data_IF_966274938026
#
_entry.id   IF_966274938026
#
_cell.length_a   1.000
_cell.length_b   1.000
_cell.length_c   1.000
_cell.angle_alpha   90.00
_cell.angle_beta   90.00
_cell.angle_gamma   90.00
#
_symmetry.space_group_name_H-M   'P 1'
#
loop_
_entity.id
_entity.type
_entity.pdbx_description
1 polymer ?
#
# COMPACT_ATOMS: atom_id res chain seq x y z
N UNK A 1 -14.44 27.79 -15.97
CA UNK A 1 -15.31 27.08 -15.28
C UNK A 1 -16.16 26.93 -16.72
N UNK A 2 -17.22 25.68 -16.60
CA UNK A 2 -18.22 25.43 -17.46
C UNK A 2 -19.52 25.19 -16.34
N UNK A 3 -20.83 25.77 -16.74
CA UNK A 3 -21.96 25.43 -16.73
C UNK A 3 -22.13 23.74 -16.97
N UNK A 4 -22.27 22.74 -15.81
CA UNK A 4 -22.22 21.78 -15.78
C UNK A 4 -23.57 21.09 -15.40
N UNK A 5 -24.62 22.20 -15.55
CA UNK A 5 -26.29 21.98 -15.16
C UNK A 5 -26.36 22.33 -13.31
N UNK A 6 -25.36 22.96 -12.89
CA UNK A 6 -24.93 23.53 -11.75
C UNK A 6 -25.51 25.08 -11.48
N UNK A 7 -25.82 25.68 -10.52
CA UNK A 7 -26.19 26.95 -10.45
C UNK A 7 -24.78 27.96 -10.10
N UNK A 8 -23.82 27.31 -9.63
CA UNK A 8 -22.74 27.85 -9.81
C UNK A 8 -21.71 27.24 -11.07
N UNK A 9 -20.88 28.10 -11.44
CA UNK A 9 -19.42 27.60 -12.58
C UNK A 9 -18.58 26.42 -11.93
N UNK A 10 -18.50 25.06 -11.60
CA UNK A 10 -17.46 24.42 -11.48
C UNK A 10 -16.34 24.26 -12.00
N UNK A 11 -14.88 24.36 -11.06
CA UNK A 11 -13.39 24.42 -11.85
C UNK A 11 -13.09 23.27 -12.71
N UNK A 12 -12.81 23.43 -14.04
CA UNK A 12 -12.87 21.97 -15.39
C UNK A 12 -11.73 22.20 -15.58
N UNK A 13 -10.93 21.18 -15.74
CA UNK A 13 -9.61 20.81 -16.36
C UNK A 13 -9.56 20.07 -17.47
N UNK A 14 -9.39 20.00 -18.43
CA UNK A 14 -8.97 19.11 -19.25
C UNK A 14 -8.06 18.46 -19.55
N UNK A 15 -7.53 17.32 -19.44
CA UNK A 15 -5.99 16.36 -20.18
C UNK A 15 -6.19 15.64 -21.28
N UNK A 16 -5.40 15.66 -22.44
CA UNK A 16 -5.17 14.41 -23.64
C UNK A 16 -5.25 12.93 -22.90
N UNK A 17 -5.97 12.28 -23.24
CA UNK A 17 -6.17 10.84 -22.54
C UNK A 17 -5.00 9.74 -22.29
N UNK A 18 -3.68 10.42 -23.57
CA UNK A 18 -2.70 9.56 -23.21
C UNK A 18 -1.35 10.25 -22.32
N UNK A 19 -2.04 11.41 -21.98
CA UNK A 19 -1.45 11.81 -20.81
C UNK A 19 -1.52 12.00 -19.69
N UNK A 20 -3.10 11.69 -19.76
CA UNK A 20 -3.62 10.82 -18.22
C UNK A 20 -2.46 10.49 -17.10
N UNK A 21 -2.06 9.48 -17.43
CA UNK A 21 -0.82 9.11 -16.59
C UNK A 21 0.05 9.42 -15.87
N UNK A 22 0.69 10.39 -16.77
CA UNK A 22 1.64 11.30 -16.52
C UNK A 22 1.05 11.74 -15.29
N UNK A 23 -0.35 12.66 -15.57
CA UNK A 23 -0.89 13.36 -14.23
C UNK A 23 -1.48 12.61 -13.49
N UNK A 24 -1.93 11.45 -12.92
CA UNK A 24 -2.18 10.52 -12.50
C UNK A 24 -0.55 10.70 -11.72
N UNK A 25 0.34 9.61 -12.26
CA UNK A 25 1.47 9.65 -11.11
C UNK A 25 2.07 10.75 -10.49
N UNK A 26 2.04 12.19 -11.21
CA UNK A 26 2.54 13.47 -10.39
C UNK A 26 1.75 13.91 -8.63
N UNK A 27 0.78 13.15 -9.18
CA UNK A 27 -1.05 13.68 -8.06
C UNK A 27 -0.45 12.68 -6.79
N UNK A 28 -0.17 11.43 -7.35
CA UNK A 28 -0.34 10.62 -6.48
C UNK A 28 0.83 10.41 -5.81
N UNK A 29 2.20 10.68 -5.84
CA UNK A 29 3.34 11.48 -5.72
C UNK A 29 3.07 12.18 -4.78
N UNK A 30 2.33 13.26 -5.29
CA UNK A 30 2.50 14.36 -3.76
C UNK A 30 1.18 13.55 -2.95
N UNK A 31 0.80 12.45 -2.47
CA UNK A 31 0.18 12.05 -1.84
C UNK A 31 -1.75 12.01 -2.42
N UNK A 32 -2.13 12.23 -3.17
CA UNK A 32 -3.29 12.35 -3.71
C UNK A 32 -4.07 11.27 -3.75
N UNK A 33 -4.97 10.94 -3.56
CA UNK A 33 -5.71 9.58 -3.74
C UNK A 33 -6.23 10.52 -5.13
N UNK A 34 -6.35 9.56 -6.47
CA UNK A 34 -7.21 9.73 -8.00
C UNK A 34 -8.10 8.78 -7.97
N UNK A 35 -9.59 9.38 -8.49
CA UNK A 35 -10.59 8.73 -8.54
C UNK A 35 -10.85 8.65 -10.30
N UNK A 36 -10.98 7.56 -10.88
CA UNK A 36 -11.15 7.35 -12.73
C UNK A 36 -12.45 6.91 -12.67
N UNK A 37 -13.25 7.92 -13.17
CA UNK A 37 -14.88 7.69 -13.52
C UNK A 37 -14.69 7.61 -15.16
N UNK A 38 -15.41 6.50 -15.67
CA UNK A 38 -15.74 5.83 -16.59
C UNK A 38 -17.60 6.13 -17.18
N UNK A 39 -17.66 5.79 -18.39
CA UNK A 39 -18.60 6.15 -18.60
C UNK A 39 -19.11 4.53 -18.55
N UNK A 40 -20.23 4.05 -17.64
CA UNK A 40 -20.54 2.47 -17.42
C UNK A 40 -21.49 1.74 -19.17
N UNK A 41 -21.81 2.93 -19.48
CA UNK A 41 -23.20 2.15 -20.76
C UNK A 41 -22.28 2.89 -22.18
N UNK A 42 -22.91 2.02 -22.82
CA UNK A 42 -22.34 2.70 -24.81
C UNK A 42 -23.46 3.92 -25.02
N UNK A 43 -22.59 5.42 -24.98
CA UNK A 43 -23.82 6.69 -25.94
C UNK A 43 -24.84 6.38 -26.59
N UNK A 44 -24.44 5.21 -27.22
CA UNK A 44 -25.48 5.27 -28.40
C UNK A 44 -26.49 4.38 -28.34
N UNK A 45 -27.09 3.58 -26.90
CA UNK A 45 -28.00 3.21 -26.13
C UNK A 45 -28.37 4.08 -24.89
N UNK A 46 -27.96 5.14 -24.88
CA UNK A 46 -28.40 6.43 -23.91
C UNK A 46 -29.58 6.65 -24.17
N UNK A 47 -30.71 7.18 -23.17
CA UNK A 47 -31.88 7.64 -24.11
C UNK A 47 -31.42 8.97 -22.58
N UNK A 48 -30.43 9.87 -22.77
CA UNK A 48 -29.75 10.76 -22.26
C UNK A 48 -28.58 10.95 -21.47
N UNK A 49 -28.12 11.66 -20.18
CA UNK A 49 -26.24 11.26 -19.80
C UNK A 49 -26.60 9.91 -19.49
N UNK A 50 -25.29 10.19 -20.21
CA UNK A 50 -24.86 8.20 -20.10
C UNK A 50 -24.56 8.37 -18.82
N UNK A 51 -24.75 7.23 -18.30
CA UNK A 51 -24.38 7.04 -16.83
C UNK A 51 -22.30 6.51 -16.41
N UNK A 52 -22.19 7.00 -15.04
CA UNK A 52 -20.66 6.98 -14.95
C UNK A 52 -20.22 6.44 -13.26
N UNK A 53 -19.34 5.71 -13.16
CA UNK A 53 -18.95 5.13 -12.19
C UNK A 53 -17.55 5.24 -11.94
N UNK A 54 -17.07 5.05 -10.32
CA UNK A 54 -16.38 5.39 -10.35
C UNK A 54 -15.55 3.04 -10.83
N UNK A 55 -14.79 3.35 -11.57
CA UNK A 55 -14.29 2.36 -11.83
C UNK A 55 -12.75 1.71 -11.05
N UNK A 56 -11.89 2.98 -10.36
CA UNK A 56 -10.76 2.74 -9.53
C UNK A 56 -10.56 3.81 -9.06
N UNK A 57 -9.93 3.58 -7.86
CA UNK A 57 -9.38 4.38 -6.98
C UNK A 57 -7.40 4.44 -6.46
N UNK A 58 -7.24 5.46 -7.61
CA UNK A 58 -5.45 5.13 -7.43
C UNK A 58 -4.93 6.08 -6.29
N UNK A 59 -3.80 5.33 -5.23
CA UNK A 59 -3.28 5.82 -3.94
C UNK A 59 -1.87 5.55 -4.42
N UNK A 60 -0.81 6.16 -3.08
CA UNK A 60 0.33 5.88 -3.56
C UNK A 60 0.53 4.70 -3.06
N UNK A 61 -0.31 3.36 -2.52
CA UNK A 61 0.51 2.47 -1.99
C UNK A 61 -0.48 1.48 -3.31
N UNK A 62 -1.45 2.09 -3.89
CA UNK A 62 -1.98 1.09 -5.08
C UNK A 62 -1.67 1.81 -6.65
N UNK A 63 -0.57 2.70 -6.27
CA UNK A 63 -0.24 3.23 -7.77
C UNK A 63 1.52 2.28 -8.07
N UNK A 64 1.10 1.75 -9.72
CA UNK A 64 1.71 1.03 -10.17
C UNK A 64 2.36 1.24 -11.45
N UNK A 65 3.64 2.05 -10.99
CA UNK A 65 4.49 3.33 -11.88
C UNK A 65 5.59 1.83 -13.21
N UNK A 66 5.02 1.77 -14.16
CA UNK A 66 5.73 1.13 -15.34
C UNK A 66 6.49 1.91 -15.72
N UNK A 67 7.04 2.73 -14.81
CA UNK A 67 8.67 3.63 -15.24
C UNK A 67 9.76 3.31 -14.07
N UNK A 68 9.08 2.83 -13.31
CA UNK A 68 9.76 2.63 -11.81
C UNK A 68 11.14 1.27 -12.07
N UNK A 69 12.21 1.41 -11.89
CA UNK A 69 12.82 0.17 -11.85
C UNK A 69 12.59 -0.55 -11.17
N UNK A 70 12.40 -2.21 -11.69
CA UNK A 70 11.91 -3.22 -10.85
C UNK A 70 12.20 -3.56 -9.30
N UNK A 71 13.31 -2.37 -8.74
CA UNK A 71 14.39 -2.62 -7.62
C UNK A 71 13.72 -2.23 -6.66
N UNK A 72 12.45 -0.99 -6.79
CA UNK A 72 12.16 -0.44 -5.78
C UNK A 72 10.43 -1.36 -5.36
N UNK A 73 10.48 -1.36 -4.39
CA UNK A 73 9.09 -2.44 -3.65
C UNK A 73 8.13 -1.32 -3.33
N UNK A 74 6.97 -1.30 -3.53
CA UNK A 74 6.10 -0.38 -2.98
C UNK A 74 5.22 -0.98 -2.62
N UNK A 75 5.45 -1.11 -1.04
CA UNK A 75 4.19 -1.74 0.29
C UNK A 75 2.74 -0.71 0.56
N UNK A 76 1.80 -1.43 0.40
CA UNK A 76 1.26 -1.09 1.20
C UNK A 76 0.85 -1.88 2.62
N UNK A 77 0.28 -1.03 3.74
CA UNK A 77 -0.01 -1.95 4.64
C UNK A 77 -1.34 -1.48 5.34
N UNK A 78 -1.46 -2.74 5.94
CA UNK A 78 -2.20 -1.75 7.65
C UNK A 78 -2.09 -2.58 8.55
N UNK A 79 -2.51 -2.65 10.45
CA UNK A 79 -2.19 -2.60 11.24
C UNK A 79 -3.50 -3.15 12.42
N UNK A 80 -3.09 -4.16 13.05
CA UNK A 80 -4.04 -4.19 13.94
C UNK A 80 -3.08 -3.95 15.64
N UNK A 81 -3.74 -3.43 16.14
CA UNK A 81 -3.12 -2.70 17.66
C UNK A 81 -3.88 -3.30 18.41
N UNK A 82 -3.50 -4.71 19.13
CA UNK A 82 -4.20 -5.19 20.53
C UNK A 82 -3.42 -4.53 21.48
N UNK A 83 -3.89 -5.09 22.72
CA UNK A 83 -3.42 -4.66 24.44
C UNK A 83 -2.03 -5.04 24.72
N UNK A 84 -1.44 -6.32 23.91
CA UNK A 84 -0.26 -6.68 24.06
C UNK A 84 0.49 -6.41 22.63
N UNK A 85 0.11 -6.19 21.79
CA UNK A 85 1.07 -6.67 20.14
C UNK A 85 0.51 -5.74 19.25
N UNK A 86 1.42 -5.19 17.55
CA UNK A 86 0.98 -5.01 16.95
C UNK A 86 1.32 -5.81 15.81
N UNK A 87 0.25 -6.31 15.21
CA UNK A 87 0.44 -7.06 13.65
C UNK A 87 0.25 -6.02 12.53
N UNK A 88 1.10 -6.43 12.22
CA UNK A 88 1.07 -5.19 10.30
C UNK A 88 0.97 -6.26 9.19
N UNK A 89 0.37 -5.90 8.30
CA UNK A 89 0.38 -6.69 7.23
C UNK A 89 0.91 -6.01 6.15
N UNK A 90 1.59 -6.35 5.30
CA UNK A 90 2.33 -5.75 4.25
C UNK A 90 1.76 -6.42 2.78
N UNK A 91 1.70 -5.43 1.87
CA UNK A 91 1.21 -5.84 0.32
C UNK A 91 1.71 -5.65 -0.53
N UNK A 92 2.57 -6.12 -1.56
CA UNK A 92 3.42 -5.45 -2.44
C UNK A 92 2.23 -5.41 -4.11
N UNK A 93 1.07 -4.62 -4.21
CA UNK A 93 0.24 -5.28 -5.05
C UNK A 93 0.45 -5.45 -6.49
N UNK A 94 1.68 -5.09 -7.44
CA UNK A 94 1.94 -6.02 -8.25
C UNK A 94 2.55 -7.01 -8.49
N UNK A 95 3.44 -7.80 -7.52
CA UNK A 95 3.55 -9.18 -7.34
C UNK A 95 2.50 -10.37 -6.98
N UNK A 96 1.29 -9.19 -6.07
CA UNK A 96 0.76 -9.81 -5.20
C UNK A 96 1.14 -10.70 -3.91
N UNK A 97 2.60 -10.05 -3.69
CA UNK A 97 3.20 -10.48 -2.41
C UNK A 97 2.57 -9.75 -0.96
N UNK A 98 2.20 -10.86 0.09
CA UNK A 98 1.53 -10.73 1.21
C UNK A 98 2.74 -11.09 2.06
N UNK A 99 3.11 -10.22 3.05
CA UNK A 99 3.72 -10.56 4.63
C UNK A 99 3.09 -9.70 5.86
N UNK A 100 3.48 -10.68 6.62
CA UNK A 100 3.59 -9.93 8.04
C UNK A 100 4.36 -10.27 9.12
N UNK A 101 4.29 -9.17 9.83
CA UNK A 101 4.89 -9.35 11.25
C UNK A 101 4.45 -8.75 12.30
N UNK A 102 4.55 -9.46 13.61
CA UNK A 102 4.63 -8.85 14.92
C UNK A 102 5.13 -8.00 15.62
N UNK A 103 4.78 -6.79 16.31
CA UNK A 103 5.52 -6.00 16.95
C UNK A 103 5.20 -5.96 18.32
N UNK A 104 6.52 -5.31 18.84
CA UNK A 104 5.67 -4.84 20.35
C UNK A 104 5.31 -3.68 20.46
N UNK A 105 3.97 -3.45 21.35
CA UNK A 105 3.52 -2.57 21.33
C UNK A 105 4.19 -0.89 21.70
N UNK A 106 4.45 -0.67 20.83
CA UNK A 106 5.49 0.84 20.72
C UNK A 106 5.22 1.34 19.43
N UNK A 107 4.74 3.08 19.46
CA UNK A 107 4.47 3.64 18.07
C UNK A 107 5.87 3.83 17.49
N UNK A 108 7.07 3.95 18.22
CA UNK A 108 8.66 3.71 17.69
C UNK A 108 8.59 2.31 17.17
N UNK A 109 8.68 1.17 17.21
CA UNK A 109 8.62 0.20 16.83
C UNK A 109 7.76 -0.25 15.08
N UNK A 110 6.07 0.59 15.48
CA UNK A 110 5.27 0.75 14.38
C UNK A 110 6.06 1.52 13.22
N UNK A 111 6.23 2.87 13.10
CA UNK A 111 7.01 3.78 12.63
C UNK A 111 8.37 3.33 11.89
N UNK A 112 9.16 2.61 12.66
CA UNK A 112 10.63 2.28 12.28
C UNK A 112 10.24 0.93 10.85
N UNK A 113 8.83 -0.37 11.94
CA UNK A 113 8.55 -1.27 10.59
C UNK A 113 8.18 -0.55 9.40
N UNK A 114 7.40 0.50 9.33
CA UNK A 114 6.35 1.21 7.95
C UNK A 114 8.14 1.58 7.24
N UNK A 115 8.78 2.63 7.84
CA UNK A 115 9.77 3.15 7.33
C UNK A 115 11.19 1.94 6.13
N UNK A 116 11.14 1.10 7.31
CA UNK A 116 11.97 -0.23 6.89
C UNK A 116 11.62 -0.89 5.63
N UNK A 117 10.74 -1.09 5.34
CA UNK A 117 9.57 -1.73 4.59
C UNK A 117 9.20 -0.98 3.63
N UNK A 118 9.61 0.84 3.28
CA UNK A 118 9.35 1.74 1.87
C UNK A 118 8.06 1.64 2.11
N UNK A 119 6.67 1.36 2.94
CA UNK A 119 5.49 1.80 3.05
C UNK A 119 4.86 3.06 2.57
N UNK A 120 4.10 3.33 1.33
CA UNK A 120 4.00 4.44 0.72
C UNK A 120 2.56 4.74 1.63
N UNK A 121 1.91 3.59 2.19
CA UNK A 121 0.52 3.69 2.47
C UNK A 121 0.12 2.68 3.16
N UNK A 122 -0.51 3.25 4.85
CA UNK A 122 -0.61 2.47 6.41
C UNK A 122 -2.17 2.96 5.86
N UNK A 123 -3.45 1.33 6.11
CA UNK A 123 -4.83 1.75 6.00
C UNK A 123 -4.86 1.45 7.57
N UNK A 124 -5.84 2.09 8.61
CA UNK A 124 -5.74 2.26 9.51
C UNK A 124 -7.57 1.99 10.13
N UNK A 125 -7.89 1.35 10.74
CA UNK A 125 -9.31 1.60 11.32
C UNK A 125 -9.91 2.74 11.28
N UNK A 126 -11.15 3.00 11.22
CA UNK A 126 -12.14 4.00 11.66
C UNK A 126 -12.03 4.71 12.51
N UNK A 127 -11.73 3.65 13.80
CA UNK A 127 -11.50 3.63 15.50
C UNK A 127 -10.38 3.29 16.18
N UNK A 128 -9.56 3.73 15.38
CA UNK A 128 -8.38 3.48 15.83
C UNK A 128 -8.24 4.91 17.23
N UNK A 129 -7.73 4.69 18.03
CA UNK A 129 -7.13 5.82 19.34
C UNK A 129 -6.75 6.69 18.48
N UNK A 130 -6.97 7.84 19.12
CA UNK A 130 -6.76 9.43 18.54
C UNK A 130 -5.24 9.64 18.64
N UNK A 131 -4.48 8.97 19.77
CA UNK A 131 -3.07 9.36 20.72
C UNK A 131 -2.31 8.49 18.56
N UNK A 132 -2.52 6.90 18.66
CA UNK A 132 -1.62 6.46 18.53
C UNK A 132 -2.21 6.80 16.26
N UNK A 133 -3.37 7.71 16.33
CA UNK A 133 -3.90 8.54 14.53
C UNK A 133 -2.98 9.57 14.62
N UNK A 134 -2.73 10.47 15.51
CA UNK A 134 -2.03 11.93 15.22
C UNK A 134 -0.86 11.51 15.51
N UNK A 135 -0.03 10.29 16.39
CA UNK A 135 1.32 10.43 15.86
C UNK A 135 1.92 9.49 14.11
N UNK A 136 0.53 8.72 13.86
CA UNK A 136 1.24 8.14 12.62
C UNK A 136 0.42 9.22 11.68
N UNK A 137 -0.12 10.60 11.62
CA UNK A 137 -0.35 11.13 10.50
C UNK A 137 0.85 12.44 10.42
N UNK A 138 1.25 12.35 11.69
CA UNK A 138 2.93 13.45 11.35
C UNK A 138 3.91 12.71 10.40
N UNK A 139 3.79 11.36 10.16
CA UNK A 139 4.87 10.77 9.01
C UNK A 139 4.36 11.14 7.95
N UNK A 140 4.64 12.46 7.38
CA UNK A 140 4.95 12.95 5.96
C UNK A 140 5.13 12.18 4.72
N UNK A 141 5.58 11.04 4.92
CA UNK A 141 6.37 10.01 3.51
C UNK A 141 5.23 8.89 3.31
N UNK A 142 4.16 8.60 4.44
CA UNK A 142 3.51 7.64 4.26
C UNK A 142 1.76 8.37 4.71
N UNK A 143 1.13 7.85 3.28
CA UNK A 143 -0.40 8.16 3.62
C UNK A 143 -1.16 7.56 4.15
N UNK A 144 -1.74 8.26 5.37
CA UNK A 144 -2.32 7.46 6.05
C UNK A 144 -4.38 7.53 5.45
N UNK A 145 -4.63 6.13 5.25
CA UNK A 145 -5.87 6.23 4.64
C UNK A 145 -6.73 5.21 5.98
N UNK A 146 -8.01 5.50 6.29
CA UNK A 146 -8.94 5.47 7.20
C UNK A 146 -10.09 4.28 6.22
N UNK A 147 -10.06 2.93 6.83
CA UNK A 147 -11.39 1.97 6.08
C UNK A 147 -11.60 1.68 7.16
N UNK A 148 -13.17 1.04 7.56
CA UNK A 148 -14.01 0.36 7.94
C UNK A 148 -13.17 -1.32 8.66
N UNK A 149 -13.36 -1.32 9.64
CA UNK A 149 -12.68 -3.00 9.95
C UNK A 149 -14.04 -4.05 9.27
N UNK A 150 -13.76 -4.93 9.01
CA UNK A 150 -14.41 -6.37 8.28
C UNK A 150 -13.87 -7.51 8.63
N UNK A 151 -14.95 -8.47 8.45
CA UNK A 151 -14.18 -9.87 8.67
C UNK A 151 -13.74 -10.36 7.46
N UNK A 152 -13.16 -11.36 7.47
CA UNK A 152 -12.17 -12.40 6.62
C UNK A 152 -13.17 -12.55 5.36
N UNK A 153 -13.09 -12.47 4.22
CA UNK A 153 -14.16 -13.49 3.35
C UNK A 153 -13.74 -14.50 3.32
N UNK A 154 -14.69 -15.53 2.68
CA UNK A 154 -14.72 -17.05 3.03
C UNK A 154 -13.64 -17.16 1.41
N UNK A 155 -13.51 -15.94 0.40
CA UNK A 155 -12.59 -15.88 -0.57
C UNK A 155 -11.49 -15.98 -0.38
N UNK A 156 -10.77 -14.83 0.50
CA UNK A 156 -9.47 -14.85 1.26
C UNK A 156 -9.09 -15.77 2.36
N UNK A 157 -9.49 -16.73 3.01
CA UNK A 157 -9.35 -17.25 3.75
C UNK A 157 -7.87 -18.32 3.40
N UNK A 158 -7.99 -19.09 2.37
CA UNK A 158 -6.60 -19.58 1.90
C UNK A 158 -5.56 -18.43 1.98
N UNK A 159 -5.59 -17.28 1.92
CA UNK A 159 -4.21 -16.32 1.80
C UNK A 159 -3.89 -16.88 2.99
N UNK A 160 -4.58 -16.98 4.05
CA UNK A 160 -4.00 -16.56 5.22
C UNK A 160 -2.66 -17.75 5.84
N UNK A 161 -3.04 -19.20 4.85
CA UNK A 161 -2.40 -20.16 5.01
C UNK A 161 -2.30 -20.92 6.42
N UNK A 162 -3.76 -21.08 6.92
CA UNK A 162 -3.77 -21.72 8.31
C UNK A 162 -3.25 -21.15 9.36
N UNK A 163 -2.71 -19.84 9.14
CA UNK A 163 -3.00 -18.95 10.59
C UNK A 163 -4.11 -18.64 11.37
N UNK A 164 -3.91 -18.91 12.41
CA UNK A 164 -5.40 -18.77 13.06
C UNK A 164 -5.23 -17.61 14.27
N UNK A 165 -4.29 -16.02 14.20
CA UNK A 165 -3.82 -15.09 14.82
C UNK A 165 -5.24 -14.28 14.68
N UNK A 166 -6.04 -13.70 15.76
CA UNK A 166 -6.74 -12.84 15.20
C UNK A 166 -6.55 -11.73 15.24
N UNK A 167 -5.01 -11.30 15.93
CA UNK A 167 -4.22 -9.85 15.12
C UNK A 167 -4.41 -10.09 13.78
N UNK A 168 -3.73 -10.89 13.52
CA UNK A 168 -3.38 -11.02 11.87
C UNK A 168 -4.65 -11.13 11.25
N UNK A 169 -5.72 -11.53 11.36
CA UNK A 169 -7.42 -11.59 10.83
C UNK A 169 -7.72 -10.48 10.48
N UNK A 170 -7.56 -9.41 11.88
CA UNK A 170 -8.50 -8.31 11.43
C UNK A 170 -7.47 -7.18 10.93
N UNK A 171 -6.29 -7.58 10.99
CA UNK A 171 -5.26 -6.27 10.25
C UNK A 171 -5.19 -6.79 8.63
N UNK A 172 -5.49 -8.28 8.34
CA UNK A 172 -5.12 -8.77 6.94
C UNK A 172 -6.98 -8.23 6.48
N UNK A 173 -8.41 -8.41 7.15
CA UNK A 173 -9.66 -8.30 6.66
C UNK A 173 -9.50 -6.52 6.49
N UNK A 174 -8.63 -5.99 6.88
CA UNK A 174 -8.70 -4.40 6.81
C UNK A 174 -8.21 -4.06 5.30
N UNK A 175 -6.89 -4.72 5.12
CA UNK A 175 -6.03 -4.32 4.23
C UNK A 175 -7.28 -5.05 2.68
N UNK A 176 -7.69 -6.01 3.24
CA UNK A 176 -8.58 -7.08 1.37
C UNK A 176 -9.40 -6.04 1.24
N UNK A 177 -10.14 -5.44 2.45
CA UNK A 177 -11.96 -4.75 2.26
C UNK A 177 -11.16 -3.37 1.75
N UNK A 178 -10.27 -2.74 1.98
CA UNK A 178 -9.66 -1.76 1.48
C UNK A 178 -9.19 -1.84 0.01
N UNK A 179 -8.72 -2.72 -0.30
CA UNK A 179 -8.03 -3.08 -1.88
C UNK A 179 -9.15 -3.27 -2.92
N UNK A 180 -10.16 -3.69 -2.18
CA UNK A 180 -11.72 -4.48 -3.03
C UNK A 180 -12.41 -3.20 -3.09
N UNK A 181 -12.47 -1.85 -1.69
CA UNK A 181 -13.14 -0.78 -2.18
C UNK A 181 -12.24 -0.08 -3.32
N UNK A 182 -10.80 0.04 -3.31
CA UNK A 182 -10.12 0.67 -4.19
C UNK A 182 -10.12 0.55 -5.68
N UNK A 183 -9.53 -1.13 -5.58
CA UNK A 183 -9.46 -1.07 -7.17
C UNK A 183 -10.75 -1.92 -7.52
N UNK A 184 -12.07 -1.88 -6.96
CA UNK A 184 -13.71 -2.17 -7.88
C UNK A 184 -13.14 -3.47 -8.50
N UNK A 185 -12.38 -3.98 -8.59
CA UNK A 185 -12.17 -5.62 -9.62
C UNK A 185 -11.37 -6.55 -8.46
N UNK A 186 -11.95 -7.97 -9.02
CA UNK A 186 -11.21 -8.77 -8.33
C UNK A 186 -9.85 -9.34 -8.84
N UNK A 187 -9.34 -9.48 -7.33
CA UNK A 187 -7.50 -9.24 -7.41
C UNK A 187 -7.65 -10.74 -7.16
N UNK A 188 -7.25 -11.61 -8.31
CA UNK A 188 -6.62 -13.08 -8.16
C UNK A 188 -5.18 -13.59 -7.86
N UNK A 189 -4.48 -12.99 -7.99
CA UNK A 189 -2.80 -13.00 -7.80
C UNK A 189 -2.44 -12.88 -6.54
N UNK A 190 -2.93 -12.56 -5.60
CA UNK A 190 -2.55 -12.61 -4.06
C UNK A 190 -2.08 -13.94 -4.07
N UNK A 191 -0.65 -14.20 -3.49
CA UNK A 191 0.12 -15.34 -3.26
C UNK A 191 -0.30 -15.20 -1.19
N UNK A 192 0.01 -16.73 -0.93
CA UNK A 192 -0.59 -16.90 0.85
C UNK A 192 0.33 -16.12 1.74
N UNK A 193 -0.22 -15.69 2.41
CA UNK A 193 0.92 -14.28 3.50
C UNK A 193 2.30 -15.19 3.95
N UNK A 194 3.23 -14.93 4.13
CA UNK A 194 4.65 -14.98 4.64
C UNK A 194 4.64 -14.79 6.01
N UNK A 195 5.36 -14.92 7.10
CA UNK A 195 6.18 -14.28 8.17
C UNK A 195 7.07 -13.68 7.59
N UNK A 196 7.43 -12.26 8.44
CA UNK A 196 8.70 -11.80 8.31
C UNK A 196 9.63 -11.60 9.06
N UNK A 197 9.45 -12.95 10.03
CA UNK A 197 10.31 -13.89 10.83
C UNK A 197 11.83 -13.45 10.65
N UNK A 198 12.32 -12.95 11.79
CA UNK A 198 13.59 -12.13 11.85
C UNK A 198 14.96 -13.44 12.05
N UNK A 199 14.45 -14.51 12.19
CA UNK A 199 14.94 -15.72 12.61
C UNK A 199 15.42 -16.54 11.26
N UNK A 200 15.08 -15.92 10.46
CA UNK A 200 15.56 -16.51 9.04
C UNK A 200 16.30 -15.31 8.38
N UNK A 201 16.64 -14.89 8.92
CA UNK A 201 17.80 -13.13 8.44
C UNK A 201 18.48 -13.22 9.10
N UNK A 202 20.01 -13.38 8.90
CA UNK A 202 21.16 -13.34 9.55
C UNK A 202 20.85 -11.14 9.91
N UNK A 203 20.64 -10.88 10.73
CA UNK A 203 21.15 -9.72 11.20
C UNK A 203 22.67 -9.22 11.44
N UNK A 204 23.49 -8.63 10.55
CA UNK A 204 24.24 -8.30 10.57
C UNK A 204 24.62 -6.79 10.70
N UNK A 205 25.36 -6.21 11.67
CA UNK A 205 25.79 -4.76 11.89
C UNK A 205 26.51 -4.10 10.74
N UNK A 206 26.52 -2.42 11.05
CA UNK A 206 27.46 -2.31 9.93
C UNK A 206 29.16 -2.81 9.59
N UNK A 207 30.02 -2.87 11.18
CA UNK A 207 30.96 -3.37 11.27
C UNK A 207 30.83 -4.32 10.47
N UNK A 208 30.18 -5.35 10.89
CA UNK A 208 30.46 -7.01 10.59
C UNK A 208 30.05 -7.16 8.95
N UNK A 209 29.06 -6.54 8.19
CA UNK A 209 29.31 -6.50 7.70
C UNK A 209 30.43 -6.30 6.73
N UNK A 210 31.01 -5.25 6.64
CA UNK A 210 32.07 -4.31 5.95
C UNK A 210 33.02 -5.55 6.23
N UNK A 211 33.49 -5.98 7.63
CA UNK A 211 34.58 -6.86 7.57
C UNK A 211 34.60 -8.08 6.86
N UNK A 212 33.63 -8.16 7.03
CA UNK A 212 32.64 -9.79 5.93
C UNK A 212 33.28 -9.45 4.59
N UNK A 213 33.27 -8.22 4.09
CA UNK A 213 33.33 -8.00 2.59
C UNK A 213 32.45 -8.41 2.20
N UNK A 214 31.20 -8.09 2.52
CA UNK A 214 29.72 -8.63 1.90
C UNK A 214 29.28 -7.85 0.85
N UNK A 215 29.29 -6.58 0.69
CA UNK A 215 29.10 -5.52 -0.14
C UNK A 215 29.84 -4.57 -0.28
N UNK A 216 30.92 -4.19 -0.53
CA UNK A 216 32.10 -3.77 -0.64
C UNK A 216 33.70 -4.22 -0.27
N UNK A 217 34.33 -4.56 -0.92
CA UNK A 217 35.96 -5.17 -0.61
C UNK A 217 36.67 -3.92 0.47
N UNK A 218 37.26 -3.98 1.66
CA UNK A 218 38.07 -2.87 2.59
C UNK A 218 39.21 -2.46 1.53
N UNK A 219 39.99 -3.42 0.50
CA UNK A 219 41.45 -2.77 -0.35
C UNK A 219 40.71 -1.97 -1.26
N UNK A 220 39.41 -2.04 -2.06
CA UNK A 220 39.40 -1.61 -3.60
C UNK A 220 38.20 -0.14 -3.01
N UNK A 221 37.55 -0.56 -2.14
CA UNK A 221 36.09 0.30 -1.89
C UNK A 221 34.98 -0.27 -3.11
N UNK A 222 35.19 -1.29 -3.79
CA UNK A 222 34.59 -1.93 -4.75
C UNK A 222 33.88 -2.75 -4.47
N UNK A 223 31.92 -2.59 -5.51
CA UNK A 223 31.82 -4.09 -5.15
C UNK A 223 32.21 -5.09 -6.00
N UNK A 224 32.59 -5.28 -7.03
CA UNK A 224 33.01 -6.07 -7.78
C UNK A 224 34.44 -7.34 -6.90
N UNK A 225 34.75 -6.89 -6.46
CA UNK A 225 35.66 -7.83 -5.43
C UNK A 225 34.64 -8.26 -3.73
N UNK A 226 33.67 -7.88 -3.67
CA UNK A 226 32.46 -8.60 -2.45
C UNK A 226 31.82 -9.62 -2.61
N UNK A 227 31.86 -10.77 -1.76
CA UNK A 227 31.24 -11.95 -1.55
C UNK A 227 29.61 -11.93 -2.27
N UNK A 228 29.54 -10.33 -2.64
CA UNK A 228 27.79 -10.47 -3.41
C UNK A 228 28.17 -10.14 -4.56
N UNK A 229 29.34 -9.90 -5.32
CA UNK A 229 29.40 -9.95 -6.87
C UNK A 229 29.08 -10.70 -7.57
#
# INVERSE_FOLDING_TARGET
GKDCGLSERAPMCGVPFHAANSYISRLVKKGYKVAICEQLEDPSNAKGLVDRGIVKIITPGTYMDSTMDAKTTNYMASCDISSFEITVVYCELSTGELKYQTLQRSLVALQKALLEQNVSELVCPMAMDKKWMSALEEMETILISKHKKSSVDSQDLPLLNGIESESLKEAFALLMAYLKDTQKQHIDHFLPIESMDKDKVLVMDYETKNHLELVSSQSTNSKAESLWS
#
